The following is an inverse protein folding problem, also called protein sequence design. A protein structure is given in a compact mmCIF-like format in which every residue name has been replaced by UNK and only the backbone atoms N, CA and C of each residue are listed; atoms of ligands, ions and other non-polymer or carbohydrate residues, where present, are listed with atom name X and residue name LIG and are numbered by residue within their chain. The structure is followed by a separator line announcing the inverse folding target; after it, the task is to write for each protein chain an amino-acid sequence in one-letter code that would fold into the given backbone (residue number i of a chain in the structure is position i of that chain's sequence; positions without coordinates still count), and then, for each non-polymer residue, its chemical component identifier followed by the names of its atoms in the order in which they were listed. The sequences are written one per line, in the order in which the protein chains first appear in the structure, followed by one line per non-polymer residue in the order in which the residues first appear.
data_IF_094470707581
#
_entry.id   IF_094470707581
#
_cell.length_a   1.000
_cell.length_b   1.000
_cell.length_c   1.000
_cell.angle_alpha   90.00
_cell.angle_beta   90.00
_cell.angle_gamma   90.00
#
_symmetry.space_group_name_H-M   'P 1'
#
loop_
_entity.id
_entity.type
_entity.pdbx_description
1 polymer ?
#
# COMPACT_ATOMS: atom_id res chain seq x y z
N UNK A 1 8.89 -10.50 -9.89
CA UNK A 1 8.04 -11.28 -9.28
C UNK A 1 6.94 -11.14 -10.33
N UNK A 2 6.14 -12.23 -10.70
CA UNK A 2 4.76 -12.56 -11.63
C UNK A 2 3.86 -11.72 -10.76
N UNK A 3 3.71 -10.78 -11.99
CA UNK A 3 2.60 -9.80 -11.91
C UNK A 3 1.58 -10.42 -12.86
N UNK A 4 0.22 -10.22 -12.59
CA UNK A 4 -1.02 -10.12 -12.98
C UNK A 4 -2.09 -9.22 -13.79
N UNK A 5 -2.04 -8.68 -14.81
CA UNK A 5 -2.91 -7.41 -15.11
C UNK A 5 -4.98 -8.10 -15.14
N UNK A 6 -5.31 -7.22 -14.53
CA UNK A 6 -6.47 -7.82 -14.99
C UNK A 6 -6.91 -6.16 -14.73
N UNK A 7 -7.73 -5.72 -16.26
CA UNK A 7 -8.24 -4.32 -16.39
C UNK A 7 -7.26 -3.61 -15.76
N UNK A 8 -7.03 -2.28 -15.65
CA UNK A 8 -6.17 -1.62 -15.21
C UNK A 8 -5.27 -1.55 -14.13
N UNK A 9 -5.52 -2.73 -13.34
CA UNK A 9 -4.62 -2.97 -12.34
C UNK A 9 -3.56 -4.57 -12.20
N UNK A 10 -2.33 -4.27 -11.46
CA UNK A 10 -1.70 -4.76 -11.50
C UNK A 10 -1.66 -5.93 -10.30
N UNK A 11 -1.84 -6.92 -10.19
CA UNK A 11 -1.95 -7.84 -9.29
C UNK A 11 -0.34 -8.63 -9.05
N UNK A 12 -0.03 -8.57 -8.11
CA UNK A 12 0.73 -9.72 -7.54
C UNK A 12 0.86 -11.29 -7.40
N UNK A 13 1.14 -12.13 -7.93
CA UNK A 13 1.05 -13.57 -8.19
C UNK A 13 1.61 -14.23 -7.14
N UNK A 14 1.06 -13.68 -6.02
CA UNK A 14 1.50 -14.92 -4.75
C UNK A 14 0.71 -15.72 -4.19
N UNK A 15 1.47 -16.61 -3.75
CA UNK A 15 0.90 -17.69 -2.39
C UNK A 15 1.18 -16.96 -1.63
N UNK A 16 0.50 -17.54 -0.57
CA UNK A 16 0.27 -16.89 0.74
C UNK A 16 1.46 -16.49 1.84
N UNK A 17 2.43 -17.89 1.29
CA UNK A 17 3.48 -17.72 1.85
C UNK A 17 4.26 -16.93 1.51
N UNK A 18 4.44 -16.88 0.21
CA UNK A 18 5.51 -15.98 0.08
C UNK A 18 5.04 -14.45 0.37
N UNK A 19 3.98 -13.96 0.59
CA UNK A 19 3.55 -12.48 1.02
C UNK A 19 4.20 -12.52 2.23
N UNK A 20 3.54 -13.79 3.20
CA UNK A 20 3.66 -13.41 4.17
C UNK A 20 5.73 -13.42 4.47
N UNK A 21 6.70 -14.51 3.69
CA UNK A 21 7.80 -13.82 3.36
C UNK A 21 8.20 -12.75 3.34
N UNK A 22 7.72 -11.79 2.31
CA UNK A 22 8.11 -10.67 1.91
C UNK A 22 7.36 -9.25 3.02
N UNK A 23 6.59 -9.57 3.67
CA UNK A 23 6.22 -8.57 4.89
C UNK A 23 7.08 -8.76 5.53
N UNK A 24 7.90 -9.21 6.09
CA UNK A 24 9.34 -8.83 6.91
C UNK A 24 9.83 -7.81 6.87
N UNK A 25 10.05 -7.24 5.46
CA UNK A 25 10.30 -5.98 5.01
C UNK A 25 9.77 -4.71 5.11
N UNK A 26 7.98 -5.07 5.56
CA UNK A 26 7.00 -3.99 5.26
C UNK A 26 6.33 -4.25 4.22
N UNK A 27 5.62 -3.10 3.99
CA UNK A 27 4.35 -2.66 3.02
C UNK A 27 3.14 -2.72 3.60
N UNK A 28 2.30 -1.92 2.09
CA UNK A 28 0.92 -1.62 2.14
C UNK A 28 0.35 -2.98 1.14
N UNK A 29 -0.25 -3.56 2.05
CA UNK A 29 -1.08 -4.79 1.23
C UNK A 29 -2.86 -4.83 1.54
N UNK A 30 -3.25 -4.36 -0.08
CA UNK A 30 -4.50 -4.65 -0.77
C UNK A 30 -5.30 -5.57 -1.32
N UNK A 31 -6.11 -5.56 -0.85
CA UNK A 31 -7.18 -7.50 -0.62
C UNK A 31 -7.99 -6.95 -2.06
N UNK A 32 -7.47 -7.16 -3.72
CA UNK A 32 -8.24 -6.97 -4.76
C UNK A 32 -9.60 -8.12 -4.74
N UNK A 33 -10.73 -7.25 -5.06
CA UNK A 33 -11.88 -8.03 -5.46
C UNK A 33 -12.46 -7.37 -6.59
N UNK A 34 -13.46 -7.80 -6.67
CA UNK A 34 -14.48 -7.50 -8.01
C UNK A 34 -14.95 -6.35 -8.03
N UNK A 35 -15.27 -5.58 -6.87
CA UNK A 35 -16.09 -4.24 -6.07
C UNK A 35 -14.54 -3.32 -6.31
N UNK A 36 -13.48 -3.65 -5.83
CA UNK A 36 -12.23 -2.56 -6.36
C UNK A 36 -11.73 -2.46 -7.23
N UNK A 37 -12.15 -3.51 -8.48
CA UNK A 37 -11.79 -3.74 -9.96
C UNK A 37 -13.23 -2.62 -10.66
N UNK A 38 -14.28 -2.36 -9.78
CA UNK A 38 -15.36 -1.76 -10.61
C UNK A 38 -14.91 -0.03 -9.96
N UNK A 39 -15.08 0.38 -8.79
CA UNK A 39 -13.98 1.09 -8.25
C UNK A 39 -13.43 1.85 -9.08
N UNK A 40 -12.15 0.99 -9.53
CA UNK A 40 -10.84 1.58 -10.37
C UNK A 40 -11.31 1.75 -11.26
N UNK A 41 -12.41 1.65 -12.38
CA UNK A 41 -12.68 2.30 -13.37
C UNK A 41 -13.00 3.88 -13.35
N UNK A 42 -13.73 3.94 -12.27
CA UNK A 42 -13.98 5.54 -12.53
C UNK A 42 -13.74 6.38 -11.37
N UNK A 43 -12.73 6.05 -10.23
CA UNK A 43 -12.04 6.93 -9.42
C UNK A 43 -10.80 7.30 -9.72
N UNK A 44 -10.24 8.27 -9.62
CA UNK A 44 -9.06 8.84 -9.83
C UNK A 44 -8.23 8.72 -8.31
N UNK A 45 -9.38 9.38 -7.23
CA UNK A 45 -8.79 9.28 -5.71
C UNK A 45 -8.44 7.60 -5.26
N UNK A 46 -8.79 7.27 -5.61
CA UNK A 46 -9.07 5.53 -5.47
C UNK A 46 -7.97 4.81 -6.29
N UNK A 47 -7.63 5.04 -6.94
CA UNK A 47 -6.73 4.79 -7.90
C UNK A 47 -4.96 4.98 -7.47
N UNK A 48 -4.67 6.63 -7.00
CA UNK A 48 -3.86 7.32 -6.69
C UNK A 48 -3.58 6.43 -5.31
N UNK A 49 -4.80 5.83 -4.69
CA UNK A 49 -4.00 5.36 -3.27
C UNK A 49 -3.98 3.68 -3.29
N UNK A 50 -4.60 3.14 -4.35
CA UNK A 50 -4.40 1.84 -5.12
C UNK A 50 -2.81 1.67 -5.51
N UNK A 51 -2.43 2.32 -6.25
CA UNK A 51 -1.42 2.12 -7.11
C UNK A 51 -0.11 2.63 -6.26
N UNK A 52 -0.17 2.84 -4.60
CA UNK A 52 0.88 3.47 -3.46
C UNK A 52 0.65 2.37 -2.93
N UNK A 53 -0.10 0.70 -3.13
CA UNK A 53 0.05 -0.64 -2.40
C UNK A 53 1.41 -1.36 -2.64
N UNK A 54 2.13 -1.73 -1.82
CA UNK A 54 3.01 -2.26 -1.96
C UNK A 54 2.67 -3.94 -2.65
N UNK A 55 1.59 -4.45 -2.30
CA UNK A 55 1.54 -5.78 -2.61
C UNK A 55 0.22 -5.70 -2.94
N UNK A 56 -0.75 -5.46 -4.35
CA UNK A 56 -1.92 -6.06 -4.12
C UNK A 56 -2.42 -7.26 -4.84
N UNK A 57 -3.06 -8.26 -3.60
CA UNK A 57 -2.81 -9.77 -4.15
C UNK A 57 -4.92 -10.22 -3.83
N UNK A 58 -5.20 -10.72 -4.94
CA UNK A 58 -6.24 -11.41 -5.03
C UNK A 58 -7.24 -11.81 -4.40
N UNK A 59 -8.36 -11.42 -3.37
CA UNK A 59 -8.98 -11.91 -3.01
C UNK A 59 -10.13 -12.29 -3.01
N UNK A 60 -10.45 -12.49 -4.24
CA UNK A 60 -11.86 -12.93 -4.96
C UNK A 60 -11.59 -14.61 -6.00
N UNK A 61 -12.18 -15.63 -5.29
CA UNK A 61 -12.27 -16.71 -6.95
C UNK A 61 -12.62 -16.37 -7.78
N UNK A 62 -13.85 -15.24 -7.89
CA UNK A 62 -14.58 -14.51 -9.54
C UNK A 62 -12.97 -14.06 -9.91
N UNK A 63 -12.11 -13.21 -9.52
CA UNK A 63 -10.95 -13.09 -10.24
C UNK A 63 -9.67 -14.21 -10.60
N UNK A 64 -9.68 -15.36 -9.75
CA UNK A 64 -8.97 -16.77 -9.84
C UNK A 64 -9.39 -17.24 -10.97
N UNK A 65 -11.08 -16.94 -11.36
CA UNK A 65 -11.41 -17.39 -12.83
C UNK A 65 -11.36 -16.50 -13.89
N UNK A 66 -11.77 -15.48 -13.92
CA UNK A 66 -11.32 -14.14 -14.89
C UNK A 66 -9.55 -14.38 -14.93
N UNK A 67 -9.03 -14.68 -13.97
CA UNK A 67 -7.50 -14.62 -14.50
C UNK A 67 -7.08 -15.73 -15.50
N UNK A 68 -7.41 -16.65 -15.02
CA UNK A 68 -7.96 -18.85 -15.39
C UNK A 68 -8.27 -18.08 -17.50
N UNK A 69 -9.51 -17.56 -17.83
CA UNK A 69 -10.40 -17.26 -18.56
C UNK A 69 -9.55 -16.02 -19.45
N UNK A 70 -8.65 -15.22 -19.33
CA UNK A 70 -7.63 -14.47 -19.69
C UNK A 70 -6.18 -15.14 -20.31
N UNK A 71 -6.14 -16.36 -19.74
CA UNK A 71 -4.69 -16.93 -19.87
C UNK A 71 -3.59 -16.51 -18.70
N UNK A 72 -3.72 -16.25 -18.07
CA UNK A 72 -2.68 -15.25 -16.70
C UNK A 72 -3.28 -15.44 -15.53
N UNK A 73 -3.17 -16.83 -14.93
CA UNK A 73 -3.84 -17.65 -14.23
C UNK A 73 -3.13 -17.37 -12.78
N UNK A 74 -3.57 -16.74 -11.54
CA UNK A 74 -3.50 -16.50 -10.56
C UNK A 74 -2.97 -17.66 -9.86
N UNK A 75 -2.13 -18.06 -9.01
CA UNK A 75 -1.54 -18.94 -8.15
C UNK A 75 -2.63 -19.22 -6.78
N UNK A 76 -2.60 -18.49 -6.43
CA UNK A 76 -3.41 -18.12 -5.06
C UNK A 76 -4.99 -17.21 -4.68
N UNK A 77 -5.68 -17.49 -3.86
CA UNK A 77 -6.75 -17.00 -3.57
C UNK A 77 -5.91 -16.24 -2.00
N UNK A 78 -5.98 -14.96 -1.96
CA UNK A 78 -5.73 -14.49 -0.09
C UNK A 78 -6.62 -13.46 0.20
N UNK A 79 -7.60 -13.99 0.52
CA UNK A 79 -8.52 -12.98 1.02
C UNK A 79 -8.30 -12.52 2.22
N UNK A 80 -8.68 -11.09 2.93
CA UNK A 80 -8.38 -10.30 4.15
C UNK A 80 -8.69 -11.30 5.26
N UNK A 81 -9.67 -12.33 5.00
CA UNK A 81 -10.26 -13.12 6.22
C UNK A 81 -9.35 -14.21 6.48
N UNK A 82 -8.50 -14.55 5.40
CA UNK A 82 -7.49 -15.65 5.84
C UNK A 82 -6.18 -14.87 6.45
N UNK A 83 -6.16 -13.48 5.64
CA UNK A 83 -4.38 -13.37 5.78
C UNK A 83 -3.81 -12.39 7.53
N UNK A 84 -4.90 -11.91 7.40
CA UNK A 84 -4.71 -11.37 9.32
C UNK A 84 -4.85 -12.73 10.35
N UNK A 85 -5.43 -13.73 9.85
CA UNK A 85 -5.19 -14.89 10.57
C UNK A 85 -3.71 -15.70 10.56
N UNK A 86 -3.30 -15.18 9.70
CA UNK A 86 -2.28 -16.32 8.58
C UNK A 86 -1.25 -15.38 9.16
N UNK A 87 -1.21 -14.17 9.04
CA UNK A 87 0.03 -13.21 9.34
C UNK A 87 0.25 -13.17 11.06
N UNK A 88 -1.10 -13.29 11.76
CA UNK A 88 -0.59 -13.33 13.13
C UNK A 88 -0.17 -14.48 13.62
N UNK A 89 -0.36 -15.78 13.09
CA UNK A 89 0.31 -17.02 13.30
C UNK A 89 1.36 -17.30 12.75
N UNK A 90 1.82 -16.82 11.63
CA UNK A 90 2.97 -16.55 11.26
C UNK A 90 4.26 -15.97 12.05
N UNK A 91 4.20 -14.97 12.43
CA UNK A 91 4.30 -14.24 13.53
C UNK A 91 5.08 -14.27 15.07
N UNK A 92 4.00 -15.32 15.13
CA UNK A 92 3.23 -15.40 16.38
C UNK A 92 4.26 -15.26 17.35
N UNK A 93 5.81 -15.68 17.51
CA UNK A 93 6.78 -15.94 17.89
C UNK A 93 7.65 -14.11 18.06
N UNK A 94 7.36 -13.99 17.03
CA UNK A 94 7.98 -12.57 17.09
C UNK A 94 7.65 -11.28 17.92
N UNK A 95 8.57 -10.61 18.54
CA UNK A 95 8.20 -9.93 19.30
C UNK A 95 7.55 -8.57 19.60
N UNK A 96 8.78 -8.44 17.97
CA UNK A 96 8.87 -6.96 17.06
C UNK A 96 7.57 -6.71 16.57
N UNK A 97 6.52 -7.97 16.53
CA UNK A 97 5.21 -7.42 15.89
C UNK A 97 4.31 -7.45 16.67
N UNK A 98 3.56 -5.93 16.75
CA UNK A 98 2.54 -5.75 17.31
C UNK A 98 1.14 -5.31 16.38
N UNK A 99 0.67 -5.04 16.76
CA UNK A 99 -0.57 -5.54 15.64
C UNK A 99 -1.52 -3.83 16.59
N UNK A 100 -1.78 -2.89 15.77
CA UNK A 100 -3.29 -2.35 15.94
C UNK A 100 -4.17 -2.71 14.92
N UNK A 101 -5.49 -2.68 15.63
CA UNK A 101 -7.08 -2.88 14.96
C UNK A 101 -7.30 -2.00 14.77
N UNK A 102 -7.64 -1.21 13.63
CA UNK A 102 -8.51 -0.17 13.37
C UNK A 102 -9.83 -0.15 12.33
N UNK A 103 -10.59 -0.27 13.00
CA UNK A 103 -12.39 -0.14 12.48
C UNK A 103 -13.16 -1.36 13.22
N UNK A 104 -14.45 -1.85 12.40
CA UNK A 104 -15.35 -1.92 13.26
C UNK A 104 -16.29 -0.99 13.92
N UNK A 105 -17.77 -1.74 14.38
CA UNK A 105 -18.19 -1.23 15.22
C UNK A 105 -17.56 -0.90 16.55
N UNK A 106 -18.33 0.26 17.56
CA UNK A 106 -17.63 0.12 19.08
C UNK A 106 -17.65 -1.39 19.36
N UNK A 107 -16.43 -1.47 19.99
CA UNK A 107 -16.14 -2.70 21.12
C UNK A 107 -16.00 -3.72 20.67
N UNK A 108 -15.92 -3.76 18.92
CA UNK A 108 -15.91 -5.23 18.37
C UNK A 108 -14.64 -5.15 18.31
N UNK A 109 -13.47 -4.13 17.84
CA UNK A 109 -12.23 -4.46 17.52
C UNK A 109 -11.56 -4.57 19.01
N UNK A 110 -11.68 -4.29 20.15
CA UNK A 110 -11.20 -4.78 21.20
C UNK A 110 -11.30 -6.14 21.67
N UNK A 111 -12.67 -6.60 21.39
CA UNK A 111 -12.84 -7.93 21.08
C UNK A 111 -12.47 -8.77 20.28
N UNK A 112 -12.19 -8.25 18.93
CA UNK A 112 -10.90 -9.15 18.19
C UNK A 112 -9.82 -9.13 19.09
N UNK A 113 -8.87 -8.08 19.79
CA UNK A 113 -8.11 -7.65 20.42
C UNK A 113 -7.49 -9.09 21.41
N UNK A 114 -8.74 -9.33 22.05
CA UNK A 114 -8.62 -10.18 23.22
C UNK A 114 -8.34 -11.25 22.85
N UNK A 115 -9.40 -11.89 21.72
CA UNK A 115 -9.44 -13.26 20.64
C UNK A 115 -8.05 -13.59 20.21
N UNK A 116 -7.54 -12.66 19.45
CA UNK A 116 -6.09 -12.85 18.80
C UNK A 116 -5.27 -13.11 19.89
N UNK A 117 -5.30 -12.11 20.92
CA UNK A 117 -3.74 -12.45 22.39
C UNK A 117 -4.15 -13.78 22.51
N UNK A 118 -5.69 -13.76 22.69
CA UNK A 118 -5.37 -15.88 23.69
C UNK A 118 -4.99 -16.39 22.61
N UNK A 119 -5.89 -16.50 20.88
CA UNK A 119 -4.99 -17.59 20.46
C UNK A 119 -3.44 -17.38 19.74
N UNK A 120 -2.81 -16.31 20.14
CA UNK A 120 -1.44 -16.27 20.09
C UNK A 120 -0.73 -16.85 21.55
N UNK A 121 -1.70 -16.51 22.66
CA UNK A 121 -0.96 -16.78 23.84
C UNK A 121 0.23 -15.44 24.07
N UNK A 122 -0.07 -14.47 23.63
CA UNK A 122 0.79 -13.11 24.29
C UNK A 122 0.53 -11.73 23.63
N UNK A 123 0.64 -10.82 24.27
CA UNK A 123 0.10 -9.64 24.18
C UNK A 123 0.61 -9.24 22.58
N UNK A 124 -0.25 -9.62 21.33
CA UNK A 124 0.53 -9.26 20.38
C UNK A 124 0.21 -8.05 19.72
N UNK A 125 -1.57 -7.66 19.47
CA UNK A 125 -2.32 -7.27 19.31
C UNK A 125 -3.11 -6.28 20.61
N UNK A 126 -1.74 -4.80 20.12
CA UNK A 126 -1.33 -3.84 21.74
C UNK A 126 -2.19 -2.56 21.68
N UNK A 127 -2.99 -2.44 20.25
CA UNK A 127 -4.79 -1.47 20.33
C UNK A 127 -5.69 -1.53 19.18
N UNK A 128 -6.53 -1.16 20.03
CA UNK A 128 -7.57 -1.42 19.05
C UNK A 128 -8.73 -0.10 18.68
N UNK A 129 -8.74 0.49 18.16
CA UNK A 129 -10.20 1.62 18.14
C UNK A 129 -11.11 1.66 16.82
N UNK A 130 -12.22 1.90 17.22
CA UNK A 130 -13.44 1.69 16.28
C UNK A 130 -13.78 3.15 16.14
N UNK A 131 -13.21 3.61 14.99
CA UNK A 131 -13.43 5.19 14.68
C UNK A 131 -15.42 5.44 13.98
N UNK A 132 -15.65 6.53 14.17
CA UNK A 132 -16.99 7.18 14.13
C UNK A 132 -17.67 6.87 12.41
N UNK A 133 -18.73 6.65 12.10
CA UNK A 133 -19.07 6.95 10.70
C UNK A 133 -18.83 7.99 10.08
N UNK A 134 -18.45 7.81 9.25
CA UNK A 134 -17.34 8.86 8.40
C UNK A 134 -16.03 9.44 8.64
N UNK A 135 -15.33 8.91 9.72
CA UNK A 135 -14.23 9.71 10.50
C UNK A 135 -13.24 9.95 9.10
N UNK A 136 -13.59 9.48 8.35
CA UNK A 136 -12.34 9.87 7.16
C UNK A 136 -12.19 11.23 6.33
N UNK A 137 -13.44 11.80 6.87
CA UNK A 137 -13.75 13.56 6.50
C UNK A 137 -13.45 14.25 7.46
N UNK A 138 -13.57 13.69 9.17
CA UNK A 138 -13.27 14.59 10.20
C UNK A 138 -11.60 14.16 10.73
N UNK A 139 -11.17 15.77 10.56
CA UNK A 139 -9.38 15.96 10.60
C UNK A 139 -9.03 15.48 11.62
N UNK A 140 -9.60 16.05 12.85
CA UNK A 140 -9.30 15.98 14.42
C UNK A 140 -9.22 14.37 14.88
N UNK A 141 -10.07 13.58 14.40
CA UNK A 141 -10.23 12.10 14.56
C UNK A 141 -9.39 11.42 13.82
N UNK A 142 -8.96 11.89 12.17
CA UNK A 142 -7.93 11.36 11.98
C UNK A 142 -6.63 11.68 13.05
N UNK A 143 -6.37 12.65 13.23
CA UNK A 143 -5.09 12.86 13.55
C UNK A 143 -4.95 12.51 14.97
N UNK A 144 -5.95 12.44 15.84
CA UNK A 144 -6.18 11.59 17.42
C UNK A 144 -6.38 10.00 16.56
N UNK A 145 -6.56 9.39 15.73
CA UNK A 145 -6.06 8.06 15.51
C UNK A 145 -4.78 7.96 15.08
N UNK A 146 -3.78 8.81 14.21
CA UNK A 146 -2.66 8.41 14.23
C UNK A 146 -1.97 8.71 15.19
N UNK A 147 -2.61 9.47 16.51
CA UNK A 147 -1.68 9.75 17.71
C UNK A 147 -1.71 8.29 18.89
N UNK A 148 -2.81 7.65 18.32
CA UNK A 148 -3.27 6.65 19.08
C UNK A 148 -2.60 5.33 18.74
N UNK A 149 -2.30 5.23 17.25
CA UNK A 149 -1.30 4.30 16.74
C UNK A 149 0.33 4.60 17.33
N UNK A 150 0.55 5.60 17.09
CA UNK A 150 2.25 5.96 17.33
C UNK A 150 2.27 5.49 19.04
N UNK A 151 1.70 6.25 19.90
CA UNK A 151 1.90 5.80 20.83
C UNK A 151 1.21 4.36 21.51
N UNK A 152 0.59 3.70 20.67
CA UNK A 152 0.90 2.17 21.12
C UNK A 152 1.99 1.53 20.87
N UNK A 153 2.94 2.21 20.05
CA UNK A 153 4.22 1.43 20.02
C UNK A 153 4.06 -0.19 18.80
N UNK A 154 2.32 0.08 17.73
CA UNK A 154 2.64 -0.76 16.97
C UNK A 154 3.17 -0.75 15.64
N UNK A 155 3.50 -1.68 15.45
CA UNK A 155 4.44 -2.12 14.06
C UNK A 155 3.60 -2.91 12.85
N UNK A 156 2.66 -2.82 13.38
CA UNK A 156 1.77 -3.30 12.36
C UNK A 156 0.14 -2.84 12.48
N UNK A 157 -0.43 -2.15 11.36
CA UNK A 157 -1.83 -1.69 10.93
C UNK A 157 -3.18 -2.50 10.50
N UNK A 158 -3.67 -3.15 11.30
CA UNK A 158 -5.05 -3.95 10.18
C UNK A 158 -5.88 -2.81 10.38
N UNK A 159 -6.06 -2.30 9.40
CA UNK A 159 -7.51 -1.65 9.13
C UNK A 159 -9.21 -2.02 8.06
N UNK A 160 -10.27 -2.12 8.86
CA UNK A 160 -11.16 -2.72 8.80
C UNK A 160 -12.30 -1.73 8.70
N UNK A 161 -12.18 -0.75 8.07
CA UNK A 161 -13.52 0.38 7.82
C UNK A 161 -13.88 -0.06 6.10
N UNK A 162 -13.14 -0.91 5.34
CA UNK A 162 -14.00 -1.15 4.05
C UNK A 162 -13.74 -0.40 2.84
N UNK A 163 -13.41 -1.01 2.01
CA UNK A 163 -13.30 -0.27 0.48
C UNK A 163 -14.27 1.22 0.18
N UNK A 164 -13.86 1.86 -0.17
CA UNK A 164 -12.25 2.36 -0.76
C UNK A 164 -11.75 3.01 0.77
N UNK A 165 -12.69 3.39 1.87
CA UNK A 165 -12.05 4.05 2.70
C UNK A 165 -10.90 4.19 3.27
N UNK A 166 -10.78 2.62 3.56
CA UNK A 166 -9.19 1.93 4.34
C UNK A 166 -7.78 2.30 3.64
N UNK A 167 -7.92 2.26 1.98
CA UNK A 167 -6.96 2.30 1.59
C UNK A 167 -6.63 3.66 1.04
N UNK A 168 -7.91 4.68 0.71
CA UNK A 168 -7.60 6.17 1.08
C UNK A 168 -6.87 6.61 1.97
N UNK A 169 -7.44 6.30 3.29
CA UNK A 169 -6.73 6.70 4.94
C UNK A 169 -5.68 5.73 5.11
N UNK A 170 -5.19 5.06 5.19
CA UNK A 170 -3.68 4.22 4.83
C UNK A 170 -3.06 4.82 3.93
N UNK A 171 -3.32 5.38 2.34
CA UNK A 171 -2.71 6.37 1.57
C UNK A 171 -2.20 7.77 2.05
N UNK A 172 -3.44 8.65 2.39
CA UNK A 172 -3.53 9.78 3.01
C UNK A 172 -2.38 9.86 4.68
N UNK A 173 -2.31 8.75 5.57
CA UNK A 173 -1.60 9.23 6.59
C UNK A 173 -0.09 8.40 7.23
N UNK A 174 -0.49 7.21 6.18
CA UNK A 174 0.58 6.59 6.18
C UNK A 174 1.96 6.73 7.25
N UNK A 175 2.16 7.97 6.43
CA UNK A 175 3.74 8.43 6.40
C UNK A 175 3.94 9.44 7.28
N UNK A 176 2.60 9.32 8.35
CA UNK A 176 2.31 9.95 10.38
C UNK A 176 3.14 9.05 10.83
N UNK A 177 2.63 7.46 10.56
CA UNK A 177 3.00 6.52 11.39
C UNK A 177 4.55 6.09 11.56
N UNK A 178 4.82 6.62 12.76
CA UNK A 178 6.23 6.33 12.64
C UNK A 178 7.09 5.14 12.80
N UNK A 179 6.49 3.98 13.58
CA UNK A 179 6.48 2.69 14.23
C UNK A 179 5.98 1.65 13.19
N UNK A 180 4.84 1.84 12.12
CA UNK A 180 4.31 0.97 11.58
C UNK A 180 4.91 0.78 9.95
N UNK A 181 5.49 -0.67 10.08
CA UNK A 181 5.73 -0.90 8.74
C UNK A 181 5.32 -1.80 8.29
N UNK A 182 3.87 -2.70 8.36
CA UNK A 182 3.10 -3.08 7.50
C UNK A 182 1.43 -2.51 7.50
N UNK A 183 1.23 -2.47 7.06
CA UNK A 183 -0.01 -1.82 6.97
C UNK A 183 -1.40 -3.15 6.12
N UNK A 184 -2.17 -3.82 6.42
CA UNK A 184 -2.94 -4.46 5.95
C UNK A 184 -4.51 -4.05 6.04
N UNK A 185 -5.04 -4.10 4.77
CA UNK A 185 -6.12 -3.40 4.28
C UNK A 185 -7.15 -4.81 4.36
N UNK A 186 -7.56 -4.95 5.35
CA UNK A 186 -8.98 -6.27 5.34
C UNK A 186 -10.03 -6.40 5.65
N UNK A 187 -10.34 -5.46 5.45
CA UNK A 187 -12.08 -5.39 5.36
C UNK A 187 -12.92 -5.81 6.56
N UNK A 188 -14.10 -6.67 6.64
CA UNK A 188 -14.96 -7.34 7.72
C UNK A 188 -13.84 -8.55 8.24
N UNK A 189 -12.51 -8.19 8.36
CA UNK A 189 -11.89 -9.39 8.98
C UNK A 189 -12.27 -9.00 10.38
N UNK A 190 -11.95 -7.84 11.11
CA UNK A 190 -11.89 -7.41 12.19
C UNK A 190 -13.54 -8.14 13.30
N UNK A 191 -14.47 -8.31 12.25
CA UNK A 191 -15.53 -8.52 12.60
C UNK A 191 -15.42 -10.18 12.83
N UNK A 192 -14.93 -10.92 12.46
CA UNK A 192 -15.03 -12.59 11.92
C UNK A 192 -13.83 -12.24 13.17
N UNK A 193 -13.26 -12.07 13.23
CA UNK A 193 -11.91 -12.41 14.85
C UNK A 193 -12.65 -11.74 15.61
N UNK A 194 -13.90 -11.27 15.87
CA UNK A 194 -14.37 -11.22 17.55
C UNK A 194 -15.56 -11.96 17.63
N UNK A 195 -15.81 -12.49 16.35
CA UNK A 195 -17.26 -13.59 16.06
C UNK A 195 -18.35 -12.87 16.18
N UNK A 196 -18.37 -11.76 15.38
CA UNK A 196 -19.77 -10.89 15.60
C UNK A 196 -20.34 -11.37 14.22
N UNK A 197 -19.56 -11.73 13.53
CA UNK A 197 -20.42 -12.21 12.26
C UNK A 197 -19.13 -13.78 12.03
N UNK A 198 -20.37 -14.31 11.10
CA UNK A 198 -20.14 -15.62 11.08
C UNK A 198 -19.32 -15.51 9.54
N UNK A 199 -18.44 -16.43 9.24
CA UNK A 199 -17.72 -16.39 7.88
C UNK A 199 -18.59 -17.54 7.28
N UNK A 200 -18.91 -17.34 5.83
CA UNK A 200 -19.60 -18.35 4.89
C UNK A 200 -18.59 -19.46 5.05
N UNK A 201 -19.69 -20.79 4.82
CA UNK A 201 -19.23 -22.31 5.32
C UNK A 201 -18.13 -22.64 4.16
N UNK A 202 -17.06 -23.31 4.57
CA UNK A 202 -15.75 -23.42 3.90
C UNK A 202 -16.09 -24.16 2.17
N UNK A 203 -16.65 -25.29 1.76
CA UNK A 203 -17.00 -25.39 0.93
C UNK A 203 -17.77 -24.42 0.12
N UNK A 204 -18.56 -23.33 0.28
CA UNK A 204 -18.96 -21.87 -0.19
C UNK A 204 -17.97 -21.30 -0.72
N UNK A 205 -17.15 -21.03 0.00
CA UNK A 205 -15.70 -20.25 0.00
C UNK A 205 -14.90 -20.30 -1.02
N UNK A 206 -14.30 -21.70 -1.19
CA UNK A 206 -13.45 -23.14 -2.48
C UNK A 206 -14.33 -23.16 -3.09
N UNK A 207 -15.99 -22.98 -3.38
CA UNK A 207 -16.78 -22.57 -4.83
C UNK A 207 -16.50 -21.48 -5.50
N UNK A 208 -16.69 -20.56 -4.70
CA UNK A 208 -16.21 -18.70 -5.16
C UNK A 208 -17.99 -18.31 -4.93
N UNK A 209 -18.50 -18.94 -3.80
CA UNK A 209 -20.27 -18.96 -3.16
C UNK A 209 -20.38 -17.93 -2.22
N UNK A 210 -19.35 -17.30 -1.25
CA UNK A 210 -19.34 -16.55 -0.44
C UNK A 210 -20.09 -15.51 -0.93
N UNK A 211 -19.90 -14.78 -2.05
CA UNK A 211 -21.06 -13.28 -2.63
C UNK A 211 -21.82 -13.77 -2.06
N UNK A 212 -22.55 -15.11 -2.56
CA UNK A 212 -24.34 -15.67 -2.45
C UNK A 212 -24.53 -15.56 -1.38
N UNK A 213 -23.65 -16.45 -0.39
CA UNK A 213 -23.95 -16.28 0.81
C UNK A 213 -24.39 -14.90 1.75
N UNK A 214 -23.38 -14.55 1.33
CA UNK A 214 -23.28 -12.77 2.15
C UNK A 214 -24.41 -11.81 1.39
N UNK A 215 -24.97 -12.06 0.07
CA UNK A 215 -25.96 -11.33 -0.77
C UNK A 215 -27.47 -12.27 0.76
N UNK A 216 -27.68 -13.54 0.68
CA UNK A 216 -28.71 -13.95 1.69
C UNK A 216 -28.45 -13.11 3.34
N UNK A 217 -27.48 -13.17 3.89
CA UNK A 217 -26.91 -12.73 5.04
C UNK A 217 -27.30 -10.95 5.13
N UNK A 218 -26.75 -10.26 3.84
CA UNK A 218 -27.20 -9.07 3.66
C UNK A 218 -27.86 -8.40 2.47
N UNK A 219 -28.99 -8.56 2.17
CA UNK A 219 -29.44 -8.15 0.93
C UNK A 219 -29.67 -7.19 0.93
N UNK A 220 -30.31 -6.07 1.44
CA UNK A 220 -30.37 -4.69 1.84
C UNK A 220 -28.90 -3.96 1.56
N UNK A 221 -28.13 -4.43 2.06
CA UNK A 221 -26.19 -4.09 1.77
C UNK A 221 -26.11 -4.24 -0.09
N UNK A 222 -26.60 -5.55 -0.31
CA UNK A 222 -25.38 -6.39 -0.97
C UNK A 222 -25.84 -6.20 -2.51
N UNK A 223 -27.38 -6.30 -2.20
CA UNK A 223 -28.05 -6.05 -3.86
C UNK A 223 -27.40 -5.59 -5.05
N UNK A 224 -27.06 -4.14 -4.69
CA UNK A 224 -26.74 -3.12 -5.45
C UNK A 224 -25.57 -3.65 -5.62
N UNK A 225 -24.64 -4.09 -4.77
CA UNK A 225 -23.06 -4.10 -5.14
C UNK A 225 -23.17 -5.20 -5.87
N UNK A 226 -23.32 -6.37 -5.87
CA UNK A 226 -23.35 -7.54 -6.64
C UNK A 226 -23.84 -7.14 -7.80
N UNK A 227 -25.08 -6.77 -8.21
CA UNK A 227 -26.24 -7.18 -8.79
C UNK A 227 -26.33 -5.61 -9.99
N UNK A 228 -25.77 -4.71 -9.47
CA UNK A 228 -25.31 -3.56 -10.32
C UNK A 228 -23.87 -3.04 -10.53
N UNK A 229 -23.46 -2.66 -9.71
CA UNK A 229 -22.31 -2.23 -9.60
C UNK A 229 -20.70 -2.79 -9.87
N UNK A 230 -20.84 -4.60 -9.37
CA UNK A 230 -20.17 -5.49 -9.69
C UNK A 230 -20.10 -6.16 -11.27
N UNK A 231 -21.31 -6.07 -11.47
CA UNK A 231 -21.85 -6.88 -13.16
C UNK A 231 -21.08 -5.92 -14.14
N UNK A 232 -20.89 -4.75 -14.47
CA UNK A 232 -19.86 -4.21 -15.61
C UNK A 232 -18.46 -4.81 -15.35
N UNK A 233 -17.31 -5.38 -14.49
CA UNK A 233 -16.55 -5.82 -14.66
C UNK A 233 -16.32 -7.09 -14.98
N UNK A 234 -17.49 -7.82 -15.29
CA UNK A 234 -17.42 -9.02 -15.98
C UNK A 234 -17.36 -8.97 -17.55
N UNK A 235 -18.24 -7.33 -17.96
CA UNK A 235 -18.22 -7.28 -19.50
C UNK A 235 -16.76 -6.46 -20.03
N UNK A 236 -16.07 -5.96 -18.93
CA UNK A 236 -14.79 -5.34 -18.96
C UNK A 236 -13.92 -6.63 -19.26
N UNK A 237 -13.67 -7.70 -18.43
CA UNK A 237 -13.02 -8.65 -18.43
C UNK A 237 -13.17 -9.16 -19.92
N UNK A 238 -14.54 -9.54 -20.85
CA UNK A 238 -14.24 -9.61 -21.72
C UNK A 238 -14.12 -8.68 -22.97
N UNK A 239 -14.12 -8.14 -22.71
CA UNK A 239 -13.35 -6.45 -23.54
C UNK A 239 -11.54 -6.61 -23.29
N UNK A 240 -11.07 -6.90 -22.08
CA UNK A 240 -10.00 -7.74 -21.92
C UNK A 240 -9.25 -8.78 -23.01
N UNK A 241 -9.90 -9.68 -22.59
CA UNK A 241 -9.82 -10.87 -23.33
C UNK A 241 -9.92 -11.00 -25.07
N UNK A 242 -10.58 -10.09 -25.70
CA UNK A 242 -11.01 -9.65 -26.75
C UNK A 242 -10.20 -8.17 -27.35
N UNK A 243 -9.00 -7.54 -26.53
CA UNK A 243 -8.28 -6.50 -26.81
C UNK A 243 -8.85 -5.48 -27.09
N UNK A 244 -10.22 -5.43 -26.43
CA UNK A 244 -11.19 -4.38 -26.94
C UNK A 244 -10.96 -2.96 -25.43
N UNK A 245 -10.72 -3.34 -23.90
CA UNK A 245 -10.78 -2.85 -23.22
C UNK A 245 -9.96 -1.66 -23.17
N UNK A 246 -10.25 -0.55 -23.16
CA UNK A 246 -9.45 0.60 -22.87
C UNK A 246 -9.06 1.13 -21.64
N UNK A 247 -8.23 1.59 -20.66
CA UNK A 247 -7.52 1.67 -19.70
C UNK A 247 -8.18 3.37 -19.49
N UNK A 248 -9.01 4.21 -18.48
CA UNK A 248 -9.67 4.89 -18.15
C UNK A 248 -8.65 6.08 -18.27
N UNK A 249 -8.41 7.15 -19.27
CA UNK A 249 -7.66 8.17 -19.72
C UNK A 249 -7.15 8.67 -18.07
N UNK A 250 -8.18 8.74 -17.00
CA UNK A 250 -7.16 9.64 -15.74
C UNK A 250 -6.08 8.65 -15.30
N UNK A 251 -5.98 6.95 -15.64
CA UNK A 251 -4.90 6.44 -14.92
C UNK A 251 -3.53 6.65 -15.64
N UNK A 252 -3.65 7.42 -16.76
CA UNK A 252 -2.49 8.19 -17.33
C UNK A 252 -2.08 9.16 -16.73
N UNK A 253 -2.56 9.85 -16.03
CA UNK A 253 -2.51 11.36 -15.54
C UNK A 253 -2.01 10.82 -14.08
N UNK A 254 -3.05 9.74 -14.04
CA UNK A 254 -2.39 9.33 -11.88
C UNK A 254 -0.57 8.71 -11.81
N UNK A 255 -0.63 8.06 -13.26
CA UNK A 255 0.83 7.42 -13.33
C UNK A 255 1.85 8.37 -13.45
N UNK A 256 1.27 9.18 -13.72
CA UNK A 256 2.22 10.65 -13.81
C UNK A 256 2.23 11.61 -12.39
N UNK A 257 1.01 11.55 -11.70
CA UNK A 257 1.26 12.78 -10.03
C UNK A 257 1.99 11.40 -9.30
N UNK A 258 2.18 10.49 -9.59
CA UNK A 258 3.12 9.42 -9.08
C UNK A 258 4.49 9.38 -9.57
N UNK A 259 5.64 10.27 -8.81
CA UNK A 259 6.90 10.02 -9.02
C UNK A 259 7.42 8.53 -8.32
N UNK A 260 7.52 7.32 -9.57
CA UNK A 260 7.51 6.33 -8.32
C UNK A 260 8.85 6.44 -6.93
N UNK A 261 8.25 5.68 -5.87
CA UNK A 261 8.79 5.95 -4.37
C UNK A 261 9.62 4.94 -4.73
N UNK A 262 11.34 5.25 -5.83
CA UNK A 262 12.04 4.53 -6.31
C UNK A 262 12.96 4.86 -5.28
N UNK A 263 13.62 3.36 -4.29
CA UNK A 263 14.52 3.54 -3.63
C UNK A 263 15.68 4.47 -3.51
N UNK A 264 16.02 5.05 -3.14
CA UNK A 264 17.22 6.00 -3.20
C UNK A 264 18.38 5.89 -3.87
N UNK A 265 18.73 4.28 -3.81
CA UNK A 265 19.64 4.20 -4.44
C UNK A 265 19.93 4.21 -5.97
N UNK A 266 18.30 3.87 -6.69
CA UNK A 266 17.91 4.05 -7.80
C UNK A 266 17.76 4.96 -8.61
N UNK A 267 17.06 6.23 -7.21
CA UNK A 267 16.81 7.81 -7.78
C UNK A 267 18.75 8.12 -8.00
N UNK A 268 19.25 8.02 -6.97
CA UNK A 268 21.03 8.70 -7.30
C UNK A 268 21.21 7.86 -8.11
N UNK A 269 21.16 6.39 -8.79
CA UNK A 269 21.54 6.21 -9.86
C UNK A 269 21.20 6.65 -11.38
N UNK A 270 19.80 6.56 -11.47
CA UNK A 270 19.31 7.65 -12.80
C UNK A 270 19.77 8.87 -12.57
N UNK A 271 19.90 9.79 -11.59
CA UNK A 271 20.50 10.89 -11.20
C UNK A 271 22.11 11.33 -12.06
N UNK A 272 22.69 10.30 -12.41
CA UNK A 272 24.14 9.79 -12.73
C UNK A 272 25.00 10.04 -11.48
N UNK A 273 24.38 9.80 -10.20
CA UNK A 273 25.40 10.35 -8.77
C UNK A 273 25.96 9.06 -8.40
N UNK A 274 25.60 7.48 -8.60
CA UNK A 274 26.11 6.79 -7.76
C UNK A 274 26.00 5.75 -9.75
N UNK A 275 27.47 4.89 -9.47
CA UNK A 275 27.19 3.99 -10.15
C UNK A 275 26.36 2.60 -9.71
N UNK A 276 26.11 1.34 -10.51
CA UNK A 276 25.31 -0.26 -10.11
C UNK A 276 26.64 -0.80 -9.22
N UNK A 277 27.98 -0.78 -9.38
CA UNK A 277 28.46 -1.06 -8.31
C UNK A 277 28.57 -0.52 -6.94
N UNK A 278 28.60 0.88 -6.77
CA UNK A 278 28.67 1.24 -5.81
C UNK A 278 27.25 0.75 -4.79
N UNK A 279 26.09 1.00 -5.63
CA UNK A 279 24.50 0.89 -5.22
C UNK A 279 25.25 -0.47 -4.40
N UNK A 280 25.17 -1.48 -4.86
CA UNK A 280 25.39 -3.10 -4.88
C UNK A 280 26.17 -3.28 -3.65
N UNK A 281 27.67 -2.36 -3.22
CA UNK A 281 28.82 -2.33 -2.40
C UNK A 281 27.59 -1.75 -1.09
N UNK A 282 26.75 -0.71 -1.10
CA UNK A 282 26.51 -0.26 0.04
C UNK A 282 25.06 -0.92 0.80
N UNK A 283 24.64 -2.43 -0.25
CA UNK A 283 23.52 -2.80 0.07
C UNK A 283 24.19 -3.30 0.65
N UNK A 284 25.42 -4.19 0.60
CA UNK A 284 26.34 -5.11 1.24
C UNK A 284 26.75 -4.99 3.17
N UNK A 285 27.13 -3.43 2.60
CA UNK A 285 27.67 -2.68 3.89
C UNK A 285 26.51 -2.60 5.01
N UNK A 286 25.66 -1.98 4.36
CA UNK A 286 24.07 -1.81 5.28
C UNK A 286 23.51 -3.08 5.78
N UNK A 287 23.74 -4.41 5.15
CA UNK A 287 23.59 -5.77 6.10
C UNK A 287 24.57 -5.83 7.10
N UNK A 288 25.47 -5.53 7.61
CA UNK A 288 26.58 -5.60 8.36
C UNK A 288 26.21 -4.40 9.39
N UNK A 289 25.77 -3.06 9.03
CA UNK A 289 25.83 -2.17 9.50
C UNK A 289 24.35 -1.75 9.62
N UNK A 290 23.62 -2.43 10.02
CA UNK A 290 21.99 -2.25 10.29
C UNK A 290 21.53 -0.85 10.97
N UNK A 291 22.36 -0.11 11.55
CA UNK A 291 21.80 1.07 12.39
C UNK A 291 21.48 2.30 11.08
N UNK A 292 22.62 2.08 10.21
CA UNK A 292 22.95 2.92 9.75
C UNK A 292 21.94 3.01 8.12
N UNK A 293 21.20 4.28 7.21
CA UNK A 293 20.29 4.48 6.85
C UNK A 293 21.79 4.60 5.67
N UNK A 294 20.86 4.38 3.99
CA UNK A 294 21.64 4.36 3.01
C UNK A 294 22.17 5.55 2.46
N UNK A 295 22.06 6.59 3.05
CA UNK A 295 22.77 7.51 2.64
C UNK A 295 23.56 8.14 3.56
N UNK A 296 23.69 7.72 4.91
CA UNK A 296 24.75 7.56 6.27
C UNK A 296 25.83 6.90 5.74
N UNK A 297 25.87 5.69 4.84
CA UNK A 297 26.73 4.91 4.78
C UNK A 297 27.60 5.17 3.05
N UNK A 298 26.88 6.01 2.19
CA UNK A 298 27.33 7.09 1.22
C UNK A 298 28.49 8.23 2.05
N UNK A 299 27.88 8.94 2.81
CA UNK A 299 28.44 9.98 3.27
C UNK A 299 29.62 9.57 3.80
N UNK A 300 29.95 8.57 4.85
CA UNK A 300 30.51 7.56 5.39
C UNK A 300 32.12 7.90 4.18
N UNK A 301 31.86 6.90 3.36
CA UNK A 301 32.54 6.64 2.33
C UNK A 301 32.78 7.81 1.71
N UNK A 302 32.95 8.95 1.61
CA UNK A 302 32.58 10.15 0.97
C UNK A 302 32.44 10.27 -0.47
N UNK A 303 31.22 9.26 -0.80
CA UNK A 303 30.90 9.49 -2.16
C UNK A 303 29.75 9.98 -2.69
N UNK A 304 28.76 10.20 -1.54
CA UNK A 304 27.82 11.84 -1.71
C UNK A 304 27.99 12.45 -0.71
N UNK A 305 27.36 13.67 -0.73
CA UNK A 305 27.32 14.54 0.46
C UNK A 305 26.17 13.98 1.49
N UNK A 306 26.07 14.25 2.56
CA UNK A 306 24.77 13.65 3.68
C UNK A 306 23.61 14.48 2.95
N UNK A 307 24.19 15.82 2.60
CA UNK A 307 22.77 16.63 2.26
C UNK A 307 22.03 16.11 1.03
N UNK A 308 22.64 16.06 0.18
CA UNK A 308 22.55 15.34 -1.13
C UNK A 308 21.75 14.30 -0.87
N UNK A 309 21.99 13.46 -0.27
CA UNK A 309 21.43 12.09 0.44
C UNK A 309 20.03 12.65 0.79
N UNK A 310 19.89 13.20 1.85
CA UNK A 310 18.83 13.70 2.69
C UNK A 310 17.83 14.35 2.10
N UNK A 311 17.94 15.27 0.82
CA UNK A 311 17.53 15.85 0.03
C UNK A 311 16.48 14.48 -1.01
N UNK A 312 17.29 14.23 -1.95
CA UNK A 312 16.58 12.84 -2.81
C UNK A 312 15.95 12.10 -1.57
N UNK A 313 16.08 11.97 -0.05
CA UNK A 313 15.17 10.63 0.93
C UNK A 313 13.87 11.76 1.32
N UNK A 314 14.24 12.79 1.44
CA UNK A 314 12.97 13.46 2.48
C UNK A 314 12.78 14.72 1.72
N UNK A 315 13.34 15.13 0.89
CA UNK A 315 12.73 16.44 0.54
C UNK A 315 12.39 16.78 -0.72
N UNK A 316 12.61 15.74 -1.69
CA UNK A 316 11.99 15.57 -3.04
C UNK A 316 10.81 15.09 -3.05
N UNK A 317 10.53 14.27 -2.65
CA UNK A 317 9.08 13.59 -2.34
C UNK A 317 7.97 14.57 -2.14
N UNK A 318 8.62 15.10 -0.82
CA UNK A 318 7.46 16.87 -0.24
C UNK A 318 7.74 18.08 -1.32
N UNK A 319 8.93 17.96 -2.48
CA UNK A 319 8.97 18.90 -3.35
C UNK A 319 7.87 18.35 -4.21
N UNK A 320 7.80 16.70 -4.75
CA UNK A 320 7.19 16.52 -5.67
C UNK A 320 5.67 16.97 -5.40
N UNK A 321 5.01 16.91 -4.39
CA UNK A 321 3.19 16.63 -4.13
C UNK A 321 3.07 18.70 -4.18
N UNK A 322 3.91 19.34 -4.50
CA UNK A 322 3.67 20.84 -4.72
C UNK A 322 3.05 21.76 -6.01
N UNK A 323 1.98 22.21 -5.67
CA UNK A 323 1.24 23.11 -6.39
C UNK A 323 2.09 23.98 -7.69
N UNK A 324 2.98 24.36 -6.28
CA UNK A 324 3.85 25.59 -7.02
C UNK A 324 5.39 25.36 -7.31
N UNK A 325 5.74 25.29 -8.42
CA UNK A 325 7.46 24.56 -8.91
C UNK A 325 8.48 25.73 -8.54
N UNK A 326 9.79 25.02 -8.60
CA UNK A 326 10.65 26.32 -8.75
C UNK A 326 11.34 26.22 -9.72
N UNK A 327 12.30 26.84 -10.06
CA UNK A 327 13.18 26.96 -11.15
C UNK A 327 14.30 26.01 -10.35
N UNK A 328 14.83 25.17 -11.53
CA UNK A 328 15.68 24.72 -11.65
C UNK A 328 17.07 24.50 -10.71
N UNK A 329 17.51 25.64 -10.37
CA UNK A 329 18.44 26.18 -9.86
C UNK A 329 18.43 25.77 -8.24
N UNK A 330 17.09 26.22 -7.60
CA UNK A 330 16.29 26.01 -6.56
C UNK A 330 16.83 24.79 -6.37
N UNK A 331 16.78 23.49 -6.99
CA UNK A 331 16.41 22.02 -6.95
C UNK A 331 17.96 21.97 -6.23
N UNK A 332 18.51 22.26 -7.65
CA UNK A 332 20.19 21.49 -7.54
C UNK A 332 20.98 22.26 -6.57
N UNK A 333 20.29 23.66 -5.84
CA UNK A 333 21.21 24.21 -4.42
C UNK A 333 20.65 23.49 -3.63
N UNK A 334 18.76 23.54 -3.35
CA UNK A 334 18.84 22.48 -2.53
C UNK A 334 19.15 20.94 -2.07
N UNK A 335 19.79 20.15 -2.91
CA UNK A 335 20.40 19.30 -3.30
C UNK A 335 22.06 19.30 -3.20
N UNK A 336 22.27 20.84 -2.64
CA UNK A 336 23.88 20.72 -2.58
C UNK A 336 24.83 20.28 -3.82
N UNK A 337 24.10 20.22 -4.66
CA UNK A 337 25.09 19.50 -5.89
C UNK A 337 25.55 20.81 -6.95
N UNK A 338 25.23 22.18 -6.59
CA UNK A 338 25.49 23.35 -7.11
C UNK A 338 25.41 23.89 -5.78
N UNK A 339 26.18 25.12 -5.45
CA UNK A 339 26.87 26.15 -5.32
C UNK A 339 26.48 28.00 -5.99
N UNK A 340 25.95 28.79 -5.33
CA UNK A 340 25.98 30.17 -5.67
C UNK A 340 26.60 30.79 -7.10
N UNK A 341 27.74 30.55 -7.07
CA UNK A 341 28.77 30.75 -7.80
C UNK A 341 28.08 30.22 -9.08
N UNK A 342 28.46 28.51 -9.16
CA UNK A 342 28.21 27.95 -10.18
C UNK A 342 26.70 28.41 -10.87
N UNK A 343 25.43 28.00 -10.14
CA UNK A 343 24.37 28.32 -10.28
C UNK A 343 24.32 29.91 -11.30
N UNK A 344 25.03 31.08 -10.96
CA UNK A 344 25.40 32.25 -11.14
C UNK A 344 25.90 32.26 -12.83
N UNK A 345 27.10 30.87 -12.61
CA UNK A 345 28.10 31.05 -14.23
C UNK A 345 27.14 30.35 -15.29
N UNK A 346 26.11 29.14 -14.53
CA UNK A 346 25.66 28.28 -15.73
C UNK A 346 24.47 29.56 -16.55
N UNK A 347 24.05 30.28 -15.52
CA UNK A 347 22.91 31.71 -15.40
C UNK A 347 23.44 32.40 -16.84
N UNK A 348 24.77 32.81 -16.70
CA UNK A 348 25.62 33.90 -17.26
C UNK A 348 25.91 33.36 -18.83
N UNK A 349 26.19 32.38 -18.67
CA UNK A 349 26.35 31.55 -20.05
C UNK A 349 25.00 30.91 -20.83
N UNK A 350 24.47 31.12 -20.40
CA UNK A 350 22.63 30.51 -20.86
C UNK A 350 22.30 32.19 -21.66
N UNK A 351 22.71 33.22 -20.82
CA UNK A 351 22.16 34.29 -21.14
C UNK A 351 23.21 34.83 -22.58
N UNK A 352 24.35 34.35 -22.66
CA UNK A 352 25.39 34.80 -24.16
C UNK A 352 25.07 34.08 -25.23
N UNK A 353 24.24 32.42 -25.27
CA UNK A 353 23.24 32.38 -26.68
C UNK A 353 22.40 32.57 -26.86
N UNK A 354 22.15 32.89 -28.37
CA UNK A 354 21.45 33.60 -29.14
C UNK A 354 20.38 32.32 -28.93
N UNK A 355 18.74 33.01 -28.71
CA UNK A 355 17.59 32.27 -28.69
C UNK A 355 17.49 31.29 -29.94
#
# INVERSE_FOLDING_TARGET
MKKVTLLNVQLDNFTKSELLEELRFGGVVFTTNVDHLSKLQDSPEFCRAYNSATYRICDSQILIYASQFLGVPIQEKISGSDLLPAFYHYYKNDENIKIFLLGSAGGIADQARKQINAKVGREMVVGAYSPSFGFEKNEEECQYIVNLINQSGATVLAVGVGAPKQEKWIYQHKLQLKNVRVFLAVGATIDFEAGYCKRSPKWMRERGLEWFYRLLSEPRRLWKRYLVDDVPVCWLILKQKLNFYRIPDYVGAVRHDHLPSMPIGQMLQGAGLLSQNQVETILLDQTKQRHLRFGEILAQRGWLKQETSDFFAEQLPKLATKPQKQPIGYYLKSAALLNENQVSTILNELAVLPP
#
